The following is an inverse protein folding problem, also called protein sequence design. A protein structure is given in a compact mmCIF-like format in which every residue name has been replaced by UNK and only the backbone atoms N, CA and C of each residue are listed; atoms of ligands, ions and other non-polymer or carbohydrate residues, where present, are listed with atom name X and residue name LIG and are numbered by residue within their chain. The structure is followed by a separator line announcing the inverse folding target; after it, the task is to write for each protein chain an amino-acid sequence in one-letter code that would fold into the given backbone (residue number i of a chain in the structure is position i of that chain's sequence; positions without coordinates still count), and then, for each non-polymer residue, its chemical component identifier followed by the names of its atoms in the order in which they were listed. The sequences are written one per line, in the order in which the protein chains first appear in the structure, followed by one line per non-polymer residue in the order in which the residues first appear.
data_IF_112013924086
#
_entry.id   IF_112013924086
#
_cell.length_a   1.000
_cell.length_b   1.000
_cell.length_c   1.000
_cell.angle_alpha   90.00
_cell.angle_beta   90.00
_cell.angle_gamma   90.00
#
_symmetry.space_group_name_H-M   'P 1'
#
loop_
_entity.id
_entity.type
_entity.pdbx_description
1 polymer ?
#
# COMPACT_ATOMS: atom_id res chain seq x y z
N UNK A 1 6.48 17.29 11.06
CA UNK A 1 6.53 16.10 10.52
C UNK A 1 4.87 15.49 10.55
N UNK A 2 4.60 15.27 9.44
CA UNK A 2 2.51 15.74 9.24
C UNK A 2 2.39 13.82 9.13
N UNK A 3 1.53 13.42 9.90
CA UNK A 3 0.96 11.68 9.97
C UNK A 3 -0.08 12.21 9.27
N UNK A 4 -0.60 11.80 8.01
CA UNK A 4 -1.75 11.83 7.66
C UNK A 4 -2.48 10.79 7.25
N UNK A 5 -3.96 10.62 7.66
CA UNK A 5 -4.37 9.46 7.57
C UNK A 5 -5.52 9.70 6.35
N UNK A 6 -5.69 8.71 5.26
CA UNK A 6 -6.86 8.69 4.22
C UNK A 6 -7.32 7.70 3.99
N UNK A 7 -8.55 7.94 3.59
CA UNK A 7 -9.03 5.98 2.27
C UNK A 7 -9.18 5.85 1.23
N UNK A 8 -8.93 5.20 0.91
CA UNK A 8 -8.72 4.87 -0.60
C UNK A 8 -10.13 4.16 -0.77
N UNK A 9 -11.30 4.50 -2.21
CA UNK A 9 -12.23 3.22 -2.03
C UNK A 9 -12.01 2.58 -2.74
N UNK A 10 -12.60 1.39 -2.57
CA UNK A 10 -12.36 -0.01 -2.86
C UNK A 10 -13.59 -0.03 -4.44
N UNK A 11 -13.34 -0.31 -5.18
CA UNK A 11 -14.45 -0.58 -6.14
C UNK A 11 -14.69 -1.98 -6.10
N UNK A 12 -16.06 -2.21 -5.89
CA UNK A 12 -16.86 -3.40 -5.60
C UNK A 12 -16.88 -3.91 -7.00
N UNK A 13 -16.91 -5.20 -7.47
CA UNK A 13 -17.03 -5.77 -8.74
C UNK A 13 -18.02 -6.97 -8.32
N UNK A 14 -18.13 -7.49 -6.99
CA UNK A 14 -18.59 -8.71 -6.60
C UNK A 14 -18.83 -9.02 -5.21
N UNK A 15 -19.44 -9.78 -4.10
CA UNK A 15 -19.55 -9.83 -3.40
C UNK A 15 -19.44 -9.09 -1.79
N UNK A 16 -18.94 -9.21 -0.59
CA UNK A 16 -19.26 -8.63 0.33
C UNK A 16 -17.95 -7.95 0.38
N UNK A 17 -17.78 -6.76 -0.15
CA UNK A 17 -16.14 -5.65 -0.23
C UNK A 17 -17.14 -4.64 0.80
N UNK A 18 -15.65 -4.55 1.58
CA UNK A 18 -15.22 -2.90 2.13
C UNK A 18 -15.55 -1.74 1.19
N UNK A 19 -16.22 -0.65 1.92
CA UNK A 19 -16.13 0.35 1.11
C UNK A 19 -15.22 0.96 0.82
N UNK A 20 -13.87 1.42 1.81
CA UNK A 20 -12.43 1.77 1.95
C UNK A 20 -11.62 1.02 2.61
N UNK A 21 -10.22 0.89 2.55
CA UNK A 21 -9.02 0.75 2.43
C UNK A 21 -8.66 2.21 3.36
N UNK A 22 -8.10 2.14 4.82
CA UNK A 22 -7.59 3.15 5.33
C UNK A 22 -6.04 3.33 5.44
N UNK A 23 -5.21 4.27 4.74
CA UNK A 23 -4.14 4.65 4.48
C UNK A 23 -3.41 5.26 5.37
N UNK A 24 -2.07 5.01 6.32
CA UNK A 24 -1.73 5.80 7.19
C UNK A 24 -0.27 6.25 6.43
N UNK A 25 -0.13 7.50 5.78
CA UNK A 25 1.16 8.18 5.32
C UNK A 25 1.94 9.36 6.01
N UNK A 26 3.28 9.06 6.09
CA UNK A 26 4.50 10.37 6.77
C UNK A 26 5.19 10.47 5.82
N UNK A 27 5.43 12.30 5.52
CA UNK A 27 6.66 12.01 4.34
C UNK A 27 7.62 13.20 5.31
N UNK A 28 9.00 13.06 5.36
CA UNK A 28 9.67 13.88 6.04
C UNK A 28 10.54 14.41 4.73
N UNK A 29 10.91 15.45 4.71
CA UNK A 29 11.83 16.05 3.81
C UNK A 29 13.17 16.73 4.54
N UNK A 30 13.96 16.74 3.96
CA UNK A 30 15.42 17.35 3.71
C UNK A 30 16.31 17.62 2.54
N UNK A 31 17.32 18.67 2.92
CA UNK A 31 17.82 18.92 1.54
C UNK A 31 18.29 18.27 0.52
N UNK A 32 17.99 18.63 -0.78
CA UNK A 32 18.24 17.41 -1.77
C UNK A 32 17.33 15.94 -1.91
N UNK A 33 16.61 16.09 -1.01
CA UNK A 33 15.45 14.72 -1.01
C UNK A 33 13.96 14.84 0.29
N UNK A 34 13.45 13.35 -0.11
CA UNK A 34 12.56 13.07 1.08
C UNK A 34 12.50 11.96 1.55
N UNK A 35 12.20 11.25 2.35
CA UNK A 35 11.11 9.61 2.67
C UNK A 35 9.52 10.17 2.65
N UNK A 36 9.33 8.97 2.29
CA UNK A 36 7.40 8.87 2.44
C UNK A 36 7.68 7.03 2.87
N UNK A 37 6.20 7.29 4.05
CA UNK A 37 6.36 6.35 4.62
C UNK A 37 4.72 5.71 4.24
N UNK A 38 4.45 4.59 4.14
CA UNK A 38 3.28 4.04 4.22
C UNK A 38 2.88 2.89 4.81
N UNK A 39 1.58 2.98 5.39
CA UNK A 39 0.89 2.05 6.31
C UNK A 39 -0.66 1.77 6.02
N UNK A 40 -0.87 0.85 4.98
CA UNK A 40 -2.10 0.37 4.56
C UNK A 40 -2.82 -0.57 5.53
N UNK A 41 -4.10 -0.04 6.18
CA UNK A 41 -4.60 -0.76 7.54
C UNK A 41 -5.40 -1.59 7.02
N UNK A 42 -4.89 -3.31 6.75
CA UNK A 42 -5.22 -4.47 5.99
C UNK A 42 -6.03 -5.07 7.10
N UNK A 43 -5.90 -5.33 8.78
CA UNK A 43 -6.15 -5.57 9.69
C UNK A 43 -8.09 -5.37 9.91
N UNK A 44 -9.01 -4.77 9.61
CA UNK A 44 -9.76 -4.88 9.49
C UNK A 44 -10.72 -5.75 8.38
N UNK A 45 -9.60 -5.97 7.33
CA UNK A 45 -10.18 -6.85 6.08
C UNK A 45 -9.48 -7.97 6.19
N UNK A 46 -8.58 -8.04 6.97
CA UNK A 46 -7.99 -9.24 7.00
C UNK A 46 -7.21 -9.84 8.22
N UNK A 47 -6.29 -11.01 7.81
CA UNK A 47 -5.06 -11.49 8.96
C UNK A 47 -4.14 -10.67 8.74
N UNK A 48 -3.26 -11.11 9.30
CA UNK A 48 -2.35 -10.58 9.55
C UNK A 48 -1.34 -10.56 7.63
N UNK A 49 -0.83 -9.98 7.40
CA UNK A 49 0.21 -9.36 5.99
C UNK A 49 1.54 -10.53 6.12
N UNK A 50 1.55 -11.19 5.31
CA UNK A 50 2.87 -11.67 5.19
C UNK A 50 3.10 -11.10 3.27
N UNK A 51 4.65 -10.55 3.53
CA UNK A 51 5.69 -10.18 2.71
C UNK A 51 5.75 -11.07 1.16
N UNK A 52 5.31 -10.79 0.05
CA UNK A 52 5.23 -11.98 -1.02
C UNK A 52 6.58 -11.68 -1.57
N UNK A 53 6.23 -10.32 -2.45
CA UNK A 53 7.89 -10.00 -2.98
C UNK A 53 8.66 -8.40 -3.29
N UNK A 54 9.38 -8.42 -4.46
CA UNK A 54 9.43 -7.05 -3.94
C UNK A 54 10.61 -6.85 -4.43
N UNK A 55 11.05 -5.46 -5.31
CA UNK A 55 12.43 -5.12 -5.38
C UNK A 55 12.42 -3.45 -5.42
N UNK A 56 13.77 -2.60 -5.67
CA UNK A 56 13.99 -1.44 -5.23
C UNK A 56 12.45 -0.42 -5.75
N UNK A 57 11.58 -0.36 -6.55
CA UNK A 57 10.53 0.00 -7.29
C UNK A 57 9.17 -0.29 -6.44
N UNK A 58 9.76 -1.86 -6.38
CA UNK A 58 8.60 -2.80 -6.05
C UNK A 58 8.33 -3.39 -4.63
N UNK A 59 7.02 -3.17 -3.87
CA UNK A 59 6.95 -4.37 -2.54
C UNK A 59 5.21 -4.51 -2.63
N UNK A 60 5.46 -6.03 -2.61
CA UNK A 60 4.11 -6.32 -2.43
C UNK A 60 4.02 -7.33 -1.23
N UNK A 61 2.37 -7.54 -0.40
CA UNK A 61 1.84 -7.90 0.28
C UNK A 61 0.79 -8.99 -0.14
N UNK A 62 0.87 -9.70 0.67
CA UNK A 62 -0.71 -10.39 0.76
C UNK A 62 -1.46 -10.49 2.32
N UNK A 63 -2.29 -10.95 2.61
CA UNK A 63 -3.43 -11.22 3.25
C UNK A 63 -4.42 -12.18 2.93
N UNK A 64 -4.57 -12.93 4.12
CA UNK A 64 -5.88 -13.54 4.07
C UNK A 64 -6.85 -12.96 4.29
N UNK A 65 -8.39 -12.60 3.45
CA UNK A 65 -9.61 -12.28 3.55
C UNK A 65 -10.26 -12.70 5.11
N UNK A 66 -10.58 -12.16 5.97
CA UNK A 66 -11.68 -12.31 7.08
C UNK A 66 -12.74 -12.82 6.54
N UNK A 67 -13.63 -13.77 7.18
CA UNK A 67 -14.59 -14.40 6.65
C UNK A 67 -15.96 -13.92 6.06
N UNK A 68 -15.48 -12.96 6.57
CA UNK A 68 -16.97 -12.01 6.27
C UNK A 68 -16.46 -11.28 4.95
N UNK A 69 -15.50 -11.33 4.39
CA UNK A 69 -14.63 -10.48 3.26
C UNK A 69 -15.10 -11.53 2.24
N UNK A 70 -14.65 -12.87 3.09
CA UNK A 70 -13.88 -14.16 2.36
C UNK A 70 -14.42 -14.48 0.21
N UNK A 71 -15.96 -13.76 -0.05
CA UNK A 71 -16.14 -13.46 -1.40
C UNK A 71 -16.00 -12.39 -2.06
N UNK A 72 -15.28 -11.29 -1.31
CA UNK A 72 -15.26 -10.01 -2.34
C UNK A 72 -14.33 -10.22 -3.47
N UNK A 73 -14.84 -9.38 -4.45
CA UNK A 73 -14.08 -9.22 -5.32
C UNK A 73 -14.28 -7.54 -5.66
N UNK A 74 -12.75 -7.07 -5.29
CA UNK A 74 -12.82 -5.78 -5.02
C UNK A 74 -11.53 -4.98 -5.66
N UNK A 75 -11.37 -3.82 -6.10
CA UNK A 75 -9.85 -3.18 -6.07
C UNK A 75 -10.12 -1.67 -6.20
N UNK A 76 -8.66 -1.45 -5.78
CA UNK A 76 -7.89 -0.19 -5.99
C UNK A 76 -6.88 -0.07 -6.94
N UNK A 77 -7.46 0.93 -7.32
CA UNK A 77 -6.03 1.49 -8.95
C UNK A 77 -5.24 2.55 -8.53
N UNK A 78 -3.86 2.59 -8.95
CA UNK A 78 -2.61 3.39 -8.66
C UNK A 78 -3.58 4.78 -9.29
N UNK A 79 -3.30 5.91 -8.46
CA UNK A 79 -3.78 7.25 -9.56
C UNK A 79 -2.03 7.79 -9.06
N UNK A 80 -2.08 9.05 -9.77
CA UNK A 80 -0.63 9.82 -10.17
C UNK A 80 -0.06 10.29 -7.95
N UNK A 81 -1.37 10.67 -7.28
CA UNK A 81 -0.78 10.75 -6.07
C UNK A 81 -0.82 9.67 -5.38
N UNK A 82 -1.44 8.25 -5.60
CA UNK A 82 -1.24 6.73 -4.76
C UNK A 82 -0.89 5.71 -5.50
N UNK A 83 0.49 5.81 -5.76
CA UNK A 83 1.03 4.63 -5.96
C UNK A 83 1.15 3.29 -5.69
N UNK A 84 -0.43 3.06 -5.55
CA UNK A 84 -0.76 1.86 -4.80
C UNK A 84 -1.82 1.10 -5.21
N UNK A 85 -1.80 0.12 -5.52
CA UNK A 85 -2.72 -1.10 -6.16
C UNK A 85 -3.33 -2.12 -5.23
N UNK A 86 -4.80 -2.14 -4.98
CA UNK A 86 -5.11 -3.54 -4.04
C UNK A 86 -5.89 -4.02 -4.77
N UNK A 87 -5.95 -5.75 -4.83
CA UNK A 87 -6.61 -6.59 -5.42
C UNK A 87 -7.34 -7.04 -4.04
N UNK A 88 -9.04 -7.65 -3.87
CA UNK A 88 -9.35 -8.41 -3.46
C UNK A 88 -9.87 -9.22 -3.91
N UNK A 89 -9.51 -10.63 -4.22
CA UNK A 89 -9.99 -11.63 -4.78
C UNK A 89 -9.60 -13.24 -4.19
N UNK A 90 -10.15 -14.00 -4.25
CA UNK A 90 -10.24 -15.42 -4.54
C UNK A 90 -10.11 -16.01 -2.22
N UNK A 91 -10.49 -14.97 -1.42
CA UNK A 91 -9.92 -15.30 -0.14
C UNK A 91 -8.74 -14.28 -0.02
N UNK A 92 -8.16 -13.28 -0.25
CA UNK A 92 -7.07 -12.67 -0.27
C UNK A 92 -7.00 -11.21 -0.74
N UNK A 93 -6.05 -10.29 -0.10
CA UNK A 93 -6.02 -9.31 -0.23
C UNK A 93 -4.74 -9.35 -0.85
N UNK A 94 -4.09 -8.85 -1.81
CA UNK A 94 -3.06 -8.27 -2.27
C UNK A 94 -2.79 -6.87 -2.76
N UNK A 95 -1.77 -6.11 -1.35
CA UNK A 95 -1.42 -4.97 -1.32
C UNK A 95 -0.08 -4.81 -2.25
N UNK A 96 0.02 -3.71 -3.54
CA UNK A 96 1.32 -3.51 -4.32
C UNK A 96 1.58 -1.97 -4.60
N UNK A 97 2.73 -1.85 -4.15
CA UNK A 97 3.31 -0.39 -4.07
C UNK A 97 4.39 -0.89 -5.26
N UNK A 98 4.08 0.44 -6.48
CA UNK A 98 4.86 0.09 -7.53
C UNK A 98 5.33 1.34 -7.71
N UNK A 99 6.67 2.09 -7.40
CA UNK A 99 7.39 3.49 -7.64
C UNK A 99 7.30 3.71 -9.09
N UNK A 100 7.52 5.05 -9.67
CA UNK A 100 7.55 5.41 -11.22
C UNK A 100 9.23 4.99 -11.26
N UNK A 101 9.10 4.83 -12.84
CA UNK A 101 10.44 5.06 -13.37
C UNK A 101 11.01 6.67 -12.93
N UNK A 102 12.41 6.29 -12.12
CA UNK A 102 13.28 7.23 -11.76
C UNK A 102 13.45 8.30 -13.40
N UNK A 103 13.03 9.76 -12.99
CA UNK A 103 13.81 10.79 -14.10
C UNK A 103 15.13 11.12 -13.73
N UNK A 104 15.94 12.09 -14.42
CA UNK A 104 16.89 12.78 -13.83
C UNK A 104 17.46 13.57 -12.66
N UNK A 105 15.73 14.11 -12.65
CA UNK A 105 15.41 15.13 -11.80
C UNK A 105 14.61 14.79 -10.52
N UNK A 106 14.28 13.17 -10.74
CA UNK A 106 13.54 12.83 -9.22
C UNK A 106 13.11 11.32 -9.54
N UNK A 107 14.80 10.74 -8.90
CA UNK A 107 15.03 9.64 -8.63
C UNK A 107 14.13 8.66 -7.24
N UNK A 108 13.96 7.43 -7.01
CA UNK A 108 13.26 7.69 -5.80
C UNK A 108 13.33 5.78 -5.58
N UNK A 109 13.52 5.19 -4.55
CA UNK A 109 13.94 4.04 -4.14
C UNK A 109 13.31 3.80 -2.76
N UNK A 110 12.70 2.15 -2.81
CA UNK A 110 12.07 1.81 -1.55
C UNK A 110 13.39 1.41 -0.80
N UNK A 111 13.16 2.56 0.20
CA UNK A 111 14.67 1.94 1.60
C UNK A 111 14.28 0.81 2.16
N UNK A 112 12.69 0.31 2.56
CA UNK A 112 12.22 -0.17 3.53
C UNK A 112 10.83 -0.71 3.56
N UNK A 113 11.05 -1.77 3.82
CA UNK A 113 9.97 -3.20 3.96
C UNK A 113 9.81 -3.67 5.02
N UNK A 114 8.88 -4.26 5.41
CA UNK A 114 8.37 -4.45 6.58
C UNK A 114 6.69 -4.82 6.92
N UNK A 115 6.12 -5.86 8.10
CA UNK A 115 5.22 -6.05 8.51
C UNK A 115 5.31 -5.13 10.34
N UNK A 116 4.18 -4.30 10.02
CA UNK A 116 4.47 -3.72 11.72
C UNK A 116 3.00 -4.03 11.80
N UNK A 117 2.83 -4.76 12.98
CA UNK A 117 2.04 -5.04 13.92
C UNK A 117 0.89 -5.72 13.22
N UNK A 118 1.28 -6.29 12.08
CA UNK A 118 0.32 -7.16 11.55
C UNK A 118 0.15 -6.68 9.96
N UNK A 119 0.40 -5.22 9.26
CA UNK A 119 -0.13 -4.64 8.74
C UNK A 119 1.36 -4.39 8.00
N UNK A 120 1.44 -4.10 6.37
CA UNK A 120 2.13 -3.58 5.83
C UNK A 120 2.85 -2.30 6.12
N UNK A 121 4.40 -2.04 5.75
CA UNK A 121 5.07 -1.07 6.06
C UNK A 121 6.02 -0.78 4.77
N UNK A 122 6.19 0.11 4.56
CA UNK A 122 6.88 0.58 3.15
C UNK A 122 7.55 2.11 3.39
N UNK A 123 8.69 2.05 3.19
CA UNK A 123 9.29 3.47 3.34
C UNK A 123 10.12 3.42 2.25
N UNK A 124 10.06 4.91 1.72
CA UNK A 124 10.87 4.95 0.10
C UNK A 124 11.83 6.65 0.49
N UNK A 125 12.45 6.60 -0.55
CA UNK A 125 13.40 7.95 -0.70
C UNK A 125 13.16 8.22 -2.11
N UNK A 126 13.09 9.70 -2.01
CA UNK A 126 13.10 10.46 -3.22
C UNK A 126 14.11 11.42 -3.01
N UNK A 127 14.65 11.50 -4.37
CA UNK A 127 16.06 12.60 -4.51
C UNK A 127 15.56 13.88 -5.45
N UNK A 128 15.68 14.97 -5.19
CA UNK A 128 15.20 16.54 -5.89
C UNK A 128 16.78 16.60 -6.78
#
# INVERSE_FOLDING_TARGET
MGSFGFSLPIKRQEGNCPQFLRVKTTSRYYEGGGEHTVIPDTLPITGIAKYRSGNKKTAEYEASLKPEFANCKGQILPTPDHPYRVQLANGKLLFRLELPPDTPAHPSLITYRAILTGRPYIRWAIAD
#
